data_IF_305192720186
#
_entry.id   IF_305192720186
#
_cell.length_a   1.000
_cell.length_b   1.000
_cell.length_c   1.000
_cell.angle_alpha   90.00
_cell.angle_beta   90.00
_cell.angle_gamma   90.00
#
_symmetry.space_group_name_H-M   'P 1'
#
loop_
_entity.id
_entity.type
_entity.pdbx_description
1 polymer ?
#
# COMPACT_ATOMS: atom_id res chain seq x y z
N UNK A 1 2.09 -9.58 13.48
CA UNK A 1 1.64 -9.05 14.74
C UNK A 1 2.82 -8.80 15.32
N UNK A 2 4.40 -8.82 14.75
CA UNK A 2 5.69 -8.86 15.84
C UNK A 2 6.44 -7.43 15.51
N UNK A 3 6.41 -6.94 14.29
CA UNK A 3 6.43 -5.50 13.84
C UNK A 3 5.87 -4.55 14.54
N UNK A 4 4.98 -4.66 14.69
CA UNK A 4 3.95 -3.43 15.67
C UNK A 4 3.77 -3.56 16.91
N UNK A 5 4.55 -4.61 17.83
CA UNK A 5 5.01 -4.63 19.29
C UNK A 5 6.45 -4.06 19.35
N UNK A 6 7.72 -3.77 18.18
CA UNK A 6 8.82 -2.86 18.72
C UNK A 6 8.35 -2.23 18.52
N UNK A 7 8.69 -1.13 19.66
CA UNK A 7 9.13 0.47 19.72
C UNK A 7 10.03 0.99 19.17
N UNK A 8 10.75 0.59 18.54
CA UNK A 8 11.69 1.22 17.35
C UNK A 8 10.77 1.24 16.28
N UNK A 9 9.90 0.40 15.75
CA UNK A 9 8.76 0.34 14.58
C UNK A 9 7.79 1.71 14.67
N UNK A 10 7.26 1.26 15.95
CA UNK A 10 6.11 2.42 16.58
C UNK A 10 6.55 3.97 16.52
N UNK A 11 7.71 4.26 16.87
CA UNK A 11 8.57 5.67 16.48
C UNK A 11 8.73 5.72 15.03
N UNK A 12 9.63 4.97 14.40
CA UNK A 12 10.09 5.40 13.04
C UNK A 12 9.01 5.12 12.25
N UNK A 13 8.32 4.01 12.14
CA UNK A 13 7.44 3.71 11.37
C UNK A 13 7.89 2.79 10.42
N UNK A 14 7.30 2.25 9.15
CA UNK A 14 7.51 1.66 8.02
C UNK A 14 7.34 2.22 7.19
N UNK A 15 8.25 1.70 6.09
CA UNK A 15 8.13 1.53 4.85
C UNK A 15 7.65 0.37 4.18
N UNK A 16 6.56 0.53 3.05
CA UNK A 16 6.40 -0.68 2.74
C UNK A 16 6.72 -0.72 0.98
N UNK A 17 7.23 -1.65 0.34
CA UNK A 17 8.00 -2.00 -0.56
C UNK A 17 7.17 -3.25 -1.47
N UNK A 18 6.27 -3.06 -2.41
CA UNK A 18 5.53 -3.79 -3.44
C UNK A 18 6.37 -4.12 -4.53
N UNK A 19 6.85 -5.44 -4.67
CA UNK A 19 7.18 -6.31 -5.62
C UNK A 19 6.20 -6.56 -6.87
N UNK A 20 6.22 -6.11 -7.94
CA UNK A 20 5.37 -6.63 -8.65
C UNK A 20 5.64 -7.19 -10.14
N UNK A 21 7.12 -7.71 -10.05
CA UNK A 21 7.91 -9.18 -10.34
C UNK A 21 6.73 -10.40 -10.49
N UNK A 22 6.30 -10.81 -11.75
CA UNK A 22 5.72 -12.13 -12.07
C UNK A 22 3.97 -11.67 -11.92
N UNK A 23 3.90 -10.08 -11.83
CA UNK A 23 2.34 -9.91 -11.39
C UNK A 23 2.07 -9.83 -12.66
N UNK A 24 0.59 -10.41 -13.21
CA UNK A 24 -0.16 -10.59 -14.73
C UNK A 24 -1.62 -9.83 -14.10
N UNK A 25 -1.74 -10.13 -15.16
CA UNK A 25 -3.73 -9.28 -15.35
C UNK A 25 -4.58 -9.91 -14.09
N UNK A 26 -4.87 -11.42 -14.05
CA UNK A 26 -5.37 -11.94 -12.60
C UNK A 26 -5.80 -11.27 -11.71
N UNK A 27 -3.98 -10.43 -11.14
CA UNK A 27 -3.79 -9.56 -10.03
C UNK A 27 -5.21 -8.48 -10.03
N UNK A 28 -5.05 -7.71 -11.15
CA UNK A 28 -6.31 -6.58 -11.32
C UNK A 28 -7.66 -7.29 -10.62
N UNK A 29 -8.07 -8.37 -11.01
CA UNK A 29 -9.56 -8.80 -11.13
C UNK A 29 -9.41 -8.89 -9.37
N UNK A 30 -8.64 -9.03 -8.73
CA UNK A 30 -8.57 -8.42 -6.95
C UNK A 30 -8.51 -7.54 -6.51
N UNK A 31 -7.93 -6.51 -7.19
CA UNK A 31 -7.55 -4.92 -7.01
C UNK A 31 -9.16 -4.29 -7.60
N UNK A 32 -10.33 -4.72 -7.21
CA UNK A 32 -11.34 -3.98 -7.21
C UNK A 32 -11.47 -2.71 -6.37
N UNK A 33 -12.25 -1.48 -7.03
CA UNK A 33 -11.71 -0.15 -6.40
C UNK A 33 -12.56 -0.57 -4.68
N UNK A 34 -13.45 -1.30 -4.28
CA UNK A 34 -13.60 -1.08 -3.09
C UNK A 34 -12.58 -2.26 -2.23
N UNK A 35 -12.11 -3.39 -2.91
CA UNK A 35 -10.76 -3.63 -2.21
C UNK A 35 -9.87 -3.24 -1.94
N UNK A 36 -9.29 -2.32 -2.64
CA UNK A 36 -8.50 -1.53 -2.88
C UNK A 36 -9.01 -0.54 -1.39
N UNK A 37 -9.79 0.21 -1.50
CA UNK A 37 -10.50 0.82 -0.07
C UNK A 37 -10.26 0.45 0.97
N UNK A 38 -10.89 -0.37 1.54
CA UNK A 38 -10.84 -1.74 2.45
C UNK A 38 -9.34 -2.02 2.78
N UNK A 39 -8.24 -2.09 2.10
CA UNK A 39 -7.12 -2.39 2.02
C UNK A 39 -6.56 -1.19 2.69
N UNK A 40 -6.56 0.06 1.83
CA UNK A 40 -5.97 1.18 2.57
C UNK A 40 -6.33 1.46 4.02
N UNK A 41 -7.86 1.69 3.97
CA UNK A 41 -8.51 1.96 5.06
C UNK A 41 -8.44 1.21 6.30
N UNK A 42 -7.80 -0.13 5.88
CA UNK A 42 -6.71 -0.91 7.10
C UNK A 42 -5.85 -0.86 7.58
N UNK A 43 -4.46 -0.29 6.49
CA UNK A 43 -3.60 0.30 6.55
C UNK A 43 -3.52 1.37 7.62
N UNK A 44 -4.18 2.10 7.08
CA UNK A 44 -4.21 3.70 7.54
C UNK A 44 -5.12 4.18 8.76
N UNK A 45 -5.93 3.59 8.93
CA UNK A 45 -6.89 3.87 9.84
C UNK A 45 -7.20 2.95 10.99
N UNK A 46 -6.51 1.77 10.66
CA UNK A 46 -7.40 0.88 12.00
C UNK A 46 -6.31 0.07 12.18
N UNK A 47 -4.60 0.34 11.85
CA UNK A 47 -3.40 -0.43 12.42
C UNK A 47 -2.73 0.80 13.27
N UNK A 48 -1.92 0.30 14.33
CA UNK A 48 -1.28 1.73 15.24
C UNK A 48 -0.08 1.82 14.99
N UNK A 49 -0.03 2.14 13.19
CA UNK A 49 1.06 1.91 12.19
C UNK A 49 1.43 2.97 11.64
N UNK A 50 2.63 4.13 11.75
CA UNK A 50 3.13 5.12 11.18
C UNK A 50 3.59 4.59 9.64
N UNK A 51 3.07 4.39 8.45
CA UNK A 51 3.50 4.70 7.29
C UNK A 51 4.35 5.54 6.85
N UNK A 52 5.66 5.43 6.38
CA UNK A 52 6.53 6.44 6.49
C UNK A 52 6.78 6.68 4.49
N UNK A 53 6.95 5.47 3.77
CA UNK A 53 6.70 5.74 2.45
C UNK A 53 6.28 4.27 1.86
N UNK A 54 5.27 4.07 0.57
CA UNK A 54 4.86 3.20 -0.13
C UNK A 54 5.72 3.22 -1.93
N UNK A 55 6.28 2.18 -1.98
CA UNK A 55 7.19 2.09 -3.15
C UNK A 55 7.25 0.84 -3.40
N UNK A 56 7.05 0.73 -4.82
CA UNK A 56 6.87 0.19 -5.80
C UNK A 56 8.07 -0.29 -6.75
N UNK A 57 8.18 -1.83 -6.53
CA UNK A 57 9.51 -2.37 -7.96
C UNK A 57 9.06 -3.20 -8.97
N UNK A 58 9.71 -3.44 -10.01
CA UNK A 58 9.36 -3.94 -10.99
C UNK A 58 8.00 -3.58 -11.57
N UNK A 59 8.03 -2.02 -12.51
CA UNK A 59 6.72 -1.82 -12.52
C UNK A 59 6.09 -2.16 -13.47
N UNK A 60 5.02 -3.40 -13.16
CA UNK A 60 4.27 -4.16 -14.33
C UNK A 60 3.28 -3.41 -15.35
N UNK A 61 2.74 -3.99 -16.23
CA UNK A 61 1.23 -2.85 -16.84
C UNK A 61 0.73 -2.74 -15.71
N UNK A 62 0.32 -3.59 -14.78
CA UNK A 62 -0.85 -3.54 -13.55
C UNK A 62 -0.82 -2.88 -12.97
N UNK A 63 0.48 -2.12 -12.00
CA UNK A 63 0.38 -0.91 -11.10
C UNK A 63 0.79 -0.04 -11.69
N UNK A 64 0.63 0.43 -13.58
CA UNK A 64 0.60 1.41 -14.19
C UNK A 64 -1.06 1.61 -14.07
N UNK A 65 -1.65 0.13 -14.43
CA UNK A 65 -3.09 0.58 -14.28
C UNK A 65 -4.15 0.94 -13.22
N UNK A 66 -3.63 0.20 -11.90
CA UNK A 66 -4.06 0.16 -10.62
C UNK A 66 -4.44 1.48 -10.16
N UNK A 67 -2.72 2.02 -9.96
CA UNK A 67 -2.21 3.29 -9.41
C UNK A 67 -3.01 4.92 -9.79
N UNK A 68 -3.66 5.04 -10.78
CA UNK A 68 -4.89 6.01 -11.08
C UNK A 68 -5.65 6.22 -9.61
N UNK A 69 -6.15 4.78 -9.55
CA UNK A 69 -7.69 4.52 -9.37
C UNK A 69 -7.29 4.48 -7.67
N UNK A 70 -5.42 3.37 -7.10
CA UNK A 70 -5.14 4.00 -5.81
C UNK A 70 -5.26 5.12 -5.28
N UNK A 71 -4.12 5.86 -6.38
CA UNK A 71 -4.00 7.76 -5.72
C UNK A 71 -5.36 8.46 -5.43
N UNK A 72 -6.56 7.85 -5.41
CA UNK A 72 -7.79 8.76 -5.58
C UNK A 72 -8.30 8.62 -4.35
N UNK A 73 -7.94 6.85 -3.82
CA UNK A 73 -8.41 6.54 -2.38
C UNK A 73 -7.21 7.01 -1.07
N UNK A 74 -6.35 6.68 -1.21
CA UNK A 74 -5.24 7.40 -0.46
C UNK A 74 -5.15 8.66 -0.62
N UNK A 75 -4.75 8.95 1.29
CA UNK A 75 -4.73 9.99 1.47
C UNK A 75 -3.87 11.42 0.87
N UNK A 76 -3.59 12.50 1.19
CA UNK A 76 -3.05 13.11 0.50
C UNK A 76 -1.42 13.00 1.18
N UNK A 77 -1.27 12.73 2.91
CA UNK A 77 -0.29 12.32 3.26
C UNK A 77 0.78 11.30 2.82
N UNK A 78 0.04 10.10 2.18
CA UNK A 78 0.74 9.21 2.06
C UNK A 78 1.14 9.34 0.10
N UNK A 79 0.09 10.02 -0.66
CA UNK A 79 0.33 10.05 -1.86
C UNK A 79 1.67 11.09 -2.04
N UNK A 80 2.13 12.26 -1.01
CA UNK A 80 3.80 12.50 -0.88
C UNK A 80 4.85 12.06 -0.41
N UNK A 81 4.74 10.82 -0.41
CA UNK A 81 5.02 9.64 0.50
C UNK A 81 5.97 8.60 -0.71
#
# INVERSE_FOLDING_TARGET
>A
MQLLRDQMNQINGLRILFDFKGTGLPLINMCSPQNLYICNHMILNFLPIRIKGLHTIHGSFVIRLLWPIAKRIVSHKIRDR
#
